data_IF_825709996639
#
_entry.id   IF_825709996639
#
_cell.length_a   1.000
_cell.length_b   1.000
_cell.length_c   1.000
_cell.angle_alpha   90.00
_cell.angle_beta   90.00
_cell.angle_gamma   90.00
#
_symmetry.space_group_name_H-M   'P 1'
#
loop_
_entity.id
_entity.type
_entity.pdbx_description
1 polymer ?
#
# COMPACT_ATOMS: atom_id res chain seq x y z
N UNK A 1 -35.74 -52.07 -11.84
CA UNK A 1 -34.73 -52.66 -12.19
C UNK A 1 -33.54 -51.78 -11.21
N UNK A 2 -32.89 -52.03 -10.38
CA UNK A 2 -31.99 -52.04 -9.23
C UNK A 2 -31.50 -50.60 -9.32
N UNK A 3 -31.10 -50.11 -7.93
CA UNK A 3 -31.51 -50.21 -6.74
C UNK A 3 -31.14 -48.94 -6.05
N UNK A 4 -32.23 -48.55 -4.82
CA UNK A 4 -31.56 -47.99 -3.11
C UNK A 4 -30.75 -47.15 -2.81
N UNK A 5 -31.14 -45.73 -2.42
CA UNK A 5 -31.76 -45.59 -1.06
C UNK A 5 -31.58 -46.04 -0.26
N UNK A 6 -30.84 -46.27 1.11
CA UNK A 6 -31.01 -45.89 2.21
C UNK A 6 -30.06 -45.79 3.08
N UNK A 7 -29.39 -44.73 3.71
CA UNK A 7 -29.37 -44.79 5.61
C UNK A 7 -29.03 -43.49 6.34
N UNK A 8 -29.39 -42.60 6.52
CA UNK A 8 -29.71 -42.67 8.65
C UNK A 8 -28.53 -43.02 9.02
N UNK A 9 -27.90 -42.44 10.20
CA UNK A 9 -27.88 -41.11 11.22
C UNK A 9 -27.20 -40.71 11.77
N UNK A 10 -27.35 -39.44 12.49
CA UNK A 10 -27.52 -38.96 13.87
C UNK A 10 -27.04 -39.73 14.59
N UNK A 11 -26.14 -39.62 15.85
CA UNK A 11 -25.88 -39.71 16.96
C UNK A 11 -24.57 -38.83 18.17
N UNK A 12 -24.79 -38.15 19.14
CA UNK A 12 -24.12 -37.23 20.05
C UNK A 12 -23.45 -38.03 20.82
N UNK A 13 -22.23 -37.10 21.13
CA UNK A 13 -21.15 -37.61 22.26
C UNK A 13 -20.13 -36.89 23.03
N UNK A 14 -20.39 -36.41 24.08
CA UNK A 14 -19.79 -35.06 25.25
C UNK A 14 -18.18 -35.64 25.62
N UNK A 15 -17.52 -35.14 25.68
CA UNK A 15 -16.91 -34.73 26.69
C UNK A 15 -15.50 -35.48 26.37
N UNK A 16 -13.86 -35.40 26.91
CA UNK A 16 -13.42 -34.11 27.73
C UNK A 16 -11.88 -34.65 27.54
N UNK A 17 -11.00 -33.69 27.38
CA UNK A 17 -9.94 -33.18 28.11
C UNK A 17 -8.84 -32.02 26.99
N UNK A 18 -8.79 -31.14 27.35
CA UNK A 18 -7.72 -30.26 28.18
C UNK A 18 -6.15 -30.43 28.26
N UNK A 19 -5.55 -30.07 27.99
CA UNK A 19 -4.12 -29.01 28.01
C UNK A 19 -3.63 -28.48 26.94
N UNK A 20 -3.00 -27.04 27.18
CA UNK A 20 -1.74 -26.47 26.74
C UNK A 20 -1.17 -25.76 25.40
N UNK A 21 -0.80 -24.69 25.19
CA UNK A 21 -1.31 -23.54 25.37
C UNK A 21 -0.74 -23.13 23.62
N UNK A 22 -1.72 -21.82 23.88
CA UNK A 22 -0.91 -20.38 23.03
C UNK A 22 -0.03 -19.55 23.14
N UNK A 23 0.75 -19.49 22.19
CA UNK A 23 2.09 -18.48 22.28
C UNK A 23 1.45 -17.63 21.20
N UNK A 24 0.95 -16.64 22.06
CA UNK A 24 0.75 -14.80 21.00
C UNK A 24 2.04 -14.40 20.78
N UNK A 25 2.19 -13.80 19.30
CA UNK A 25 3.03 -13.16 19.15
C UNK A 25 2.36 -11.44 19.56
N UNK A 26 3.26 -11.36 21.08
CA UNK A 26 3.17 -8.90 21.31
C UNK A 26 4.63 -8.93 21.96
N UNK A 27 4.88 -7.89 21.97
CA UNK A 27 5.94 -7.11 22.29
C UNK A 27 7.54 -7.21 22.31
N UNK A 28 8.08 -6.68 21.29
CA UNK A 28 10.14 -6.47 21.47
C UNK A 28 9.47 -4.91 21.77
N UNK A 29 10.11 -4.73 22.78
CA UNK A 29 9.95 -3.00 23.07
C UNK A 29 11.63 -2.83 23.52
N UNK A 30 11.98 -2.02 22.40
CA UNK A 30 13.40 -1.14 23.29
C UNK A 30 13.37 -0.68 24.15
N UNK A 31 14.67 -1.29 25.23
CA UNK A 31 15.58 -0.32 26.37
C UNK A 31 16.73 -0.40 25.77
N UNK A 32 16.91 1.41 24.96
CA UNK A 32 18.35 1.79 25.57
C UNK A 32 18.47 1.83 27.06
N UNK A 33 19.98 1.42 27.71
CA UNK A 33 20.30 1.57 28.86
C UNK A 33 21.40 1.92 28.64
N UNK A 34 22.38 2.90 29.54
CA UNK A 34 23.34 3.76 29.92
C UNK A 34 24.58 2.67 30.04
N UNK A 35 25.60 2.93 29.34
CA UNK A 35 26.94 2.16 30.18
C UNK A 35 26.65 3.05 31.02
N UNK A 36 27.24 2.87 32.64
CA UNK A 36 27.69 4.07 33.75
C UNK A 36 29.38 3.23 33.71
N UNK A 37 30.60 3.65 33.62
CA UNK A 37 31.81 3.93 34.11
C UNK A 37 31.77 3.82 35.27
N UNK A 38 31.76 2.91 36.34
CA UNK A 38 32.10 2.94 37.78
C UNK A 38 31.72 1.33 38.59
N UNK A 39 33.18 0.40 37.90
CA UNK A 39 33.07 -0.78 39.15
C UNK A 39 34.02 -1.57 38.34
N UNK A 40 35.73 -1.25 38.06
CA UNK A 40 36.48 -1.83 38.10
C UNK A 40 37.45 -1.18 39.41
N UNK A 41 37.06 -1.90 40.66
CA UNK A 41 38.02 -1.97 41.80
C UNK A 41 37.54 -3.08 42.87
N UNK A 42 37.27 -4.48 42.30
CA UNK A 42 36.98 -5.57 43.82
C UNK A 42 36.76 -6.74 43.20
N UNK A 43 37.52 -7.68 43.65
CA UNK A 43 37.46 -9.09 43.46
C UNK A 43 38.01 -9.13 42.23
N UNK A 44 39.38 -9.93 41.80
CA UNK A 44 39.91 -11.26 42.30
C UNK A 44 41.30 -10.82 42.52
N UNK A 45 42.16 -11.01 43.37
CA UNK A 45 43.16 -11.24 44.19
C UNK A 45 43.04 -12.08 44.96
N UNK A 46 42.01 -13.50 44.74
CA UNK A 46 42.09 -14.72 46.13
C UNK A 46 42.01 -15.76 45.31
N UNK A 47 41.78 -15.47 44.18
CA UNK A 47 42.07 -16.89 42.95
C UNK A 47 43.21 -17.40 42.92
N UNK A 48 44.14 -16.76 42.59
CA UNK A 48 45.76 -17.43 42.29
C UNK A 48 46.26 -18.10 43.53
N UNK A 49 46.19 -17.97 44.80
CA UNK A 49 46.74 -18.59 45.87
C UNK A 49 46.53 -19.96 46.21
N UNK A 50 45.78 -20.41 45.79
CA UNK A 50 44.83 -21.65 45.59
C UNK A 50 45.30 -22.86 45.32
N UNK A 51 46.06 -22.99 43.64
CA UNK A 51 46.38 -23.70 43.11
C UNK A 51 48.05 -23.99 43.13
N UNK A 52 48.79 -23.52 44.42
CA UNK A 52 50.22 -23.85 44.95
C UNK A 52 50.59 -23.85 46.00
N UNK A 53 49.58 -24.52 46.43
CA UNK A 53 49.99 -26.14 48.01
C UNK A 53 49.60 -27.01 47.98
N UNK A 54 49.15 -27.90 46.91
CA UNK A 54 48.89 -29.27 46.58
C UNK A 54 50.06 -29.96 45.56
N UNK A 55 50.90 -29.55 45.10
CA UNK A 55 52.07 -29.90 44.54
C UNK A 55 53.52 -30.33 45.04
N UNK A 56 53.44 -29.87 46.29
CA UNK A 56 54.45 -29.96 47.41
C UNK A 56 54.51 -31.00 48.53
N UNK A 57 53.49 -31.81 48.69
CA UNK A 57 53.11 -32.54 49.71
C UNK A 57 52.61 -34.19 49.86
N UNK A 58 52.97 -34.51 48.45
CA UNK A 58 52.77 -35.66 48.47
C UNK A 58 54.05 -37.12 47.25
N UNK A 59 55.12 -36.12 48.36
CA UNK A 59 56.45 -36.79 47.58
C UNK A 59 57.51 -37.41 48.29
N UNK A 60 56.96 -37.67 49.66
CA UNK A 60 57.72 -37.97 50.67
C UNK A 60 57.30 -38.94 51.95
N UNK A 61 56.12 -40.18 51.37
CA UNK A 61 55.74 -41.11 52.72
C UNK A 61 55.18 -42.01 51.79
N UNK A 62 55.40 -43.21 51.75
CA UNK A 62 55.46 -44.25 51.40
C UNK A 62 56.61 -44.87 50.63
N UNK A 63 57.93 -44.95 50.99
CA UNK A 63 58.78 -45.99 51.22
C UNK A 63 58.76 -47.04 52.37
N UNK A 64 58.72 -48.41 52.32
CA UNK A 64 58.79 -49.59 53.39
C UNK A 64 57.19 -49.63 53.65
N UNK A 65 56.92 -50.53 53.20
CA UNK A 65 56.54 -52.23 53.79
C UNK A 65 55.69 -53.05 52.06
N UNK A 66 56.51 -54.29 52.63
CA UNK A 66 55.94 -55.50 52.14
C UNK A 66 56.18 -56.28 51.38
N UNK A 67 57.34 -57.23 51.15
CA UNK A 67 56.87 -58.40 49.63
C UNK A 67 56.09 -59.31 50.21
N UNK A 68 55.45 -59.54 48.91
CA UNK A 68 55.76 -61.09 48.36
C UNK A 68 54.04 -61.35 47.73
N UNK A 69 54.54 -61.71 46.31
CA UNK A 69 54.23 -62.41 45.57
C UNK A 69 52.61 -62.56 44.90
N UNK A 70 52.65 -62.09 43.82
CA UNK A 70 52.00 -62.94 42.59
C UNK A 70 51.80 -62.45 41.06
N UNK A 71 52.57 -62.40 40.50
CA UNK A 71 52.72 -62.47 39.10
C UNK A 71 52.19 -62.55 38.14
N UNK A 72 50.48 -63.62 38.02
CA UNK A 72 49.64 -63.77 37.05
C UNK A 72 48.00 -63.02 37.08
N UNK A 73 48.57 -62.01 38.21
CA UNK A 73 47.61 -61.03 37.58
C UNK A 73 47.59 -59.87 36.97
N UNK A 74 48.42 -59.03 36.71
CA UNK A 74 48.85 -58.21 36.35
C UNK A 74 48.91 -58.73 34.63
N UNK A 75 49.33 -59.67 34.12
CA UNK A 75 49.20 -59.59 32.55
C UNK A 75 47.66 -59.40 31.94
N UNK A 76 46.73 -60.01 32.45
CA UNK A 76 45.12 -59.87 32.19
C UNK A 76 44.60 -58.38 32.08
N UNK A 77 45.53 -57.94 33.48
CA UNK A 77 44.49 -56.49 33.25
C UNK A 77 45.42 -55.85 32.41
N UNK A 78 46.65 -55.89 31.95
CA UNK A 78 47.59 -54.89 31.40
C UNK A 78 46.99 -55.10 30.01
N UNK A 79 46.59 -55.91 29.32
CA UNK A 79 46.16 -56.55 27.85
C UNK A 79 44.65 -55.65 27.83
N UNK A 80 44.09 -55.59 28.71
CA UNK A 80 42.61 -55.30 28.97
C UNK A 80 42.78 -53.71 28.31
N UNK A 81 43.63 -53.00 29.87
CA UNK A 81 43.83 -51.96 29.46
C UNK A 81 44.23 -50.89 28.22
N UNK A 82 45.03 -52.08 27.48
CA UNK A 82 46.13 -51.68 26.31
C UNK A 82 44.84 -51.09 25.15
N UNK A 83 44.22 -52.65 25.13
CA UNK A 83 43.24 -52.74 24.14
C UNK A 83 41.88 -51.51 24.18
N UNK A 84 41.58 -50.95 25.83
CA UNK A 84 40.44 -50.41 26.07
C UNK A 84 41.48 -48.54 25.53
N UNK A 85 42.85 -48.73 25.70
CA UNK A 85 43.57 -47.62 25.43
C UNK A 85 43.72 -47.31 24.03
N UNK A 86 43.66 -48.30 23.08
CA UNK A 86 44.03 -48.46 21.80
C UNK A 86 42.45 -47.90 20.95
N UNK A 87 41.12 -48.68 21.65
CA UNK A 87 40.07 -48.13 21.29
C UNK A 87 39.66 -46.72 21.47
N UNK A 88 39.50 -46.20 22.45
CA UNK A 88 39.68 -44.97 23.10
C UNK A 88 40.11 -43.92 22.28
N UNK A 89 41.41 -44.89 21.82
CA UNK A 89 42.22 -43.50 20.74
C UNK A 89 41.85 -43.46 19.27
N UNK A 90 41.11 -44.63 19.16
CA UNK A 90 40.73 -44.77 18.02
C UNK A 90 39.49 -43.68 17.34
N UNK A 91 38.44 -44.06 18.61
CA UNK A 91 36.99 -43.73 18.75
C UNK A 91 37.26 -41.85 18.85
N UNK A 92 38.83 -41.81 19.74
CA UNK A 92 38.87 -40.23 20.00
C UNK A 92 39.17 -39.52 18.44
N UNK A 93 39.80 -40.15 17.72
CA UNK A 93 40.28 -39.56 16.41
C UNK A 93 39.47 -39.72 15.35
N UNK A 94 38.24 -40.98 15.70
CA UNK A 94 37.35 -40.60 14.58
C UNK A 94 36.26 -39.83 15.10
N UNK A 95 35.78 -39.49 16.28
CA UNK A 95 35.40 -38.13 17.02
C UNK A 95 35.75 -36.57 16.59
N UNK A 96 37.25 -36.78 16.99
CA UNK A 96 37.43 -35.45 16.12
C UNK A 96 37.46 -35.05 14.69
N UNK A 97 37.72 -35.95 14.05
CA UNK A 97 37.50 -36.13 12.27
C UNK A 97 36.09 -35.81 12.50
N UNK A 98 34.88 -36.20 12.78
CA UNK A 98 33.99 -35.71 12.69
C UNK A 98 33.63 -34.60 13.19
N UNK A 99 33.53 -33.93 14.28
CA UNK A 99 34.04 -33.02 14.70
C UNK A 99 34.54 -31.60 13.67
N UNK A 100 35.64 -32.15 13.32
CA UNK A 100 36.71 -31.54 12.19
C UNK A 100 35.56 -30.81 10.63
N UNK A 101 34.88 -32.08 10.44
CA UNK A 101 33.84 -31.78 9.56
C UNK A 101 32.69 -30.95 9.86
N UNK A 102 31.93 -31.30 10.91
CA UNK A 102 30.75 -30.74 11.57
C UNK A 102 30.97 -29.08 11.66
N UNK A 103 32.15 -28.68 12.47
CA UNK A 103 32.49 -27.24 12.65
C UNK A 103 32.24 -26.58 11.09
N UNK A 104 33.47 -26.91 9.95
CA UNK A 104 33.24 -26.24 8.90
C UNK A 104 31.94 -26.19 8.17
N UNK A 105 31.47 -27.05 8.55
CA UNK A 105 30.08 -27.35 7.87
C UNK A 105 28.61 -26.18 8.74
N UNK A 106 28.95 -26.60 9.48
CA UNK A 106 28.27 -25.09 10.77
C UNK A 106 28.31 -24.23 10.61
N UNK A 107 29.60 -23.65 10.63
CA UNK A 107 29.92 -22.26 9.97
C UNK A 107 29.49 -21.98 8.34
N UNK A 108 29.46 -23.00 7.66
CA UNK A 108 28.50 -22.49 6.08
C UNK A 108 27.50 -22.44 6.32
N UNK A 109 26.72 -23.53 7.12
CA UNK A 109 25.41 -22.86 7.30
C UNK A 109 25.12 -21.25 7.82
N UNK A 110 25.42 -21.28 8.87
CA UNK A 110 25.08 -20.07 9.48
C UNK A 110 25.99 -18.95 8.37
N UNK A 111 27.15 -19.03 7.91
CA UNK A 111 27.30 -17.95 6.95
C UNK A 111 26.31 -17.70 5.48
N UNK A 112 25.65 -19.16 5.15
CA UNK A 112 24.59 -18.82 4.09
C UNK A 112 23.60 -18.73 4.72
N UNK A 113 22.77 -18.61 6.11
CA UNK A 113 22.05 -17.89 6.39
C UNK A 113 21.89 -16.46 6.86
N UNK A 114 23.53 -16.08 7.29
CA UNK A 114 23.64 -14.47 7.33
C UNK A 114 23.83 -14.08 5.77
N UNK A 115 23.60 -14.47 5.12
CA UNK A 115 23.93 -14.52 3.16
C UNK A 115 22.48 -14.19 2.74
N UNK A 116 21.47 -15.29 3.18
CA UNK A 116 20.23 -14.98 2.82
C UNK A 116 19.53 -13.98 3.69
N UNK A 117 19.59 -13.82 4.72
CA UNK A 117 19.37 -12.69 5.29
C UNK A 117 19.07 -11.46 4.49
N UNK A 118 20.29 -10.63 4.49
CA UNK A 118 21.04 -9.78 3.76
C UNK A 118 20.25 -10.01 2.34
N UNK A 119 20.61 -11.24 1.78
CA UNK A 119 19.85 -10.58 0.07
C UNK A 119 18.17 -10.53 0.63
N UNK A 120 17.79 -11.05 1.66
CA UNK A 120 15.76 -10.99 1.62
C UNK A 120 16.18 -9.54 2.42
N UNK A 121 16.78 -8.90 3.12
CA UNK A 121 16.33 -7.60 3.61
C UNK A 121 16.73 -6.69 2.33
N UNK A 122 17.86 -7.14 1.49
CA UNK A 122 18.40 -5.82 0.04
C UNK A 122 17.21 -6.07 -0.52
N UNK A 123 16.19 -7.49 -1.00
CA UNK A 123 15.06 -7.80 -2.01
C UNK A 123 13.64 -6.71 -1.93
N UNK A 124 13.40 -6.90 -0.11
CA UNK A 124 12.85 -6.06 0.76
C UNK A 124 12.84 -5.02 0.36
N UNK A 125 13.88 -4.37 0.29
CA UNK A 125 14.72 -2.87 0.36
C UNK A 125 13.78 -2.52 -1.20
N UNK A 126 14.54 -3.46 -1.92
CA UNK A 126 14.36 -3.56 -3.47
C UNK A 126 13.05 -3.23 -3.64
N UNK A 127 12.54 -4.14 -3.78
CA UNK A 127 11.12 -4.18 -3.29
C UNK A 127 10.22 -3.00 -3.16
N UNK A 128 10.53 -2.90 -1.62
CA UNK A 128 10.04 -1.32 -1.23
C UNK A 128 10.42 -0.27 -1.94
N UNK A 129 11.30 -0.06 -2.15
CA UNK A 129 12.07 0.85 -3.38
C UNK A 129 10.67 0.93 -4.44
N UNK A 130 11.13 -0.21 -5.37
CA UNK A 130 10.05 -0.01 -6.45
C UNK A 130 8.78 0.17 -6.65
N UNK A 131 8.22 -0.17 -5.22
CA UNK A 131 6.49 0.24 -4.96
C UNK A 131 6.64 1.18 -4.58
N UNK A 132 7.04 1.54 -3.48
CA UNK A 132 6.80 3.28 -3.28
C UNK A 132 7.15 3.94 -4.38
N UNK A 133 8.31 3.52 -5.75
CA UNK A 133 8.52 4.69 -6.89
C UNK A 133 6.77 4.15 -7.51
N UNK A 134 6.19 3.36 -7.25
CA UNK A 134 5.10 3.08 -8.17
C UNK A 134 4.02 3.52 -7.63
N UNK A 135 3.59 4.22 -6.39
CA UNK A 135 2.66 4.70 -6.43
C UNK A 135 2.31 6.55 -7.17
N UNK A 136 1.44 6.36 -7.47
CA UNK A 136 0.36 7.44 -8.15
C UNK A 136 0.21 8.60 -7.38
N UNK A 137 -0.32 7.72 -6.36
CA UNK A 137 -0.72 9.23 -4.96
C UNK A 137 0.11 8.67 -3.88
N UNK A 138 1.49 9.37 -3.31
CA UNK A 138 2.31 9.09 -2.83
C UNK A 138 2.01 9.25 -1.15
N UNK A 139 3.15 9.00 -0.14
CA UNK A 139 2.90 9.09 0.80
C UNK A 139 2.56 10.44 1.76
N UNK A 140 2.11 10.73 3.00
CA UNK A 140 1.76 11.63 3.89
C UNK A 140 3.05 12.25 3.92
N UNK A 141 2.60 13.49 3.24
CA UNK A 141 4.24 14.29 4.13
C UNK A 141 3.50 15.42 4.13
N UNK A 142 3.83 16.24 6.11
CA UNK A 142 3.83 17.39 7.17
C UNK A 142 3.46 18.89 5.28
N UNK A 143 2.62 19.48 5.78
CA UNK A 143 2.18 20.16 4.79
C UNK A 143 3.23 21.42 4.92
N UNK A 144 3.53 22.02 6.03
CA UNK A 144 4.88 22.90 6.30
C UNK A 144 5.65 22.52 5.65
N UNK A 145 6.77 21.23 6.22
CA UNK A 145 7.67 20.63 5.38
C UNK A 145 7.63 20.41 3.81
N UNK A 146 6.66 19.94 3.77
CA UNK A 146 6.10 19.95 2.01
C UNK A 146 6.61 21.62 0.84
N UNK A 147 5.75 22.27 1.81
CA UNK A 147 5.36 23.41 1.36
C UNK A 147 6.95 24.54 1.33
N UNK A 148 8.20 23.95 2.36
CA UNK A 148 8.90 24.89 2.27
C UNK A 148 10.07 23.81 1.32
N UNK A 149 9.83 22.65 0.83
CA UNK A 149 10.46 21.91 -0.13
C UNK A 149 10.01 22.52 -1.57
N UNK A 150 9.26 22.61 -1.91
CA UNK A 150 8.96 22.81 -2.98
C UNK A 150 9.06 24.44 -3.52
N UNK A 151 8.66 25.20 -2.24
CA UNK A 151 8.85 26.81 -2.45
C UNK A 151 9.98 27.23 -2.29
N UNK A 152 10.88 27.04 -2.71
CA UNK A 152 12.34 27.78 -2.00
C UNK A 152 12.71 29.46 -2.67
N UNK A 153 13.26 30.25 -1.95
CA UNK A 153 13.73 31.32 -2.20
C UNK A 153 12.66 32.48 -1.66
N UNK A 154 12.95 33.67 -2.20
CA UNK A 154 12.46 34.88 -1.78
C UNK A 154 11.54 35.20 -2.81
N UNK A 155 11.04 34.85 -3.72
CA UNK A 155 10.34 35.27 -5.13
C UNK A 155 9.00 35.10 -4.46
N UNK A 156 8.20 36.78 -5.28
CA UNK A 156 6.90 37.01 -4.78
C UNK A 156 6.09 35.65 -4.50
N UNK A 157 5.85 34.85 -5.69
CA UNK A 157 5.37 33.82 -5.47
C UNK A 157 5.33 32.43 -4.74
N UNK A 158 6.82 32.21 -4.06
CA UNK A 158 7.13 31.35 -3.34
C UNK A 158 6.10 31.92 -2.17
N UNK A 159 7.08 32.99 -2.18
CA UNK A 159 6.58 33.96 -0.54
C UNK A 159 5.11 33.81 -0.60
N UNK A 160 4.15 33.96 -0.95
CA UNK A 160 2.50 33.88 -1.18
C UNK A 160 2.21 32.36 -1.16
N UNK A 161 2.58 31.37 -1.95
CA UNK A 161 2.30 29.98 -1.53
C UNK A 161 2.38 29.41 -0.37
N UNK A 162 4.04 29.92 0.10
CA UNK A 162 4.13 29.67 1.87
C UNK A 162 3.03 30.04 2.77
N UNK A 163 2.49 31.02 2.46
CA UNK A 163 1.66 31.97 3.31
C UNK A 163 0.37 31.17 3.01
N UNK A 164 -0.25 30.95 1.86
CA UNK A 164 -1.26 30.03 1.57
C UNK A 164 -1.07 28.82 2.13
N UNK A 165 -0.27 28.27 2.59
CA UNK A 165 0.24 26.67 2.96
C UNK A 165 -0.21 27.25 4.68
N UNK A 166 0.45 28.00 4.85
CA UNK A 166 0.07 28.42 6.73
C UNK A 166 -1.42 28.71 6.82
N UNK A 167 -2.12 29.19 6.32
CA UNK A 167 -3.66 29.64 5.92
C UNK A 167 -3.93 28.28 6.08
N UNK A 168 -3.65 26.97 5.17
CA UNK A 168 -4.34 25.73 5.48
C UNK A 168 -4.09 25.32 6.54
N UNK A 169 -2.65 25.44 6.85
CA UNK A 169 -2.41 24.46 8.63
C UNK A 169 -3.46 25.21 9.22
N UNK A 170 -3.17 26.26 9.83
CA UNK A 170 -4.14 27.21 10.87
C UNK A 170 -5.23 27.36 10.95
N UNK A 171 -5.67 28.01 10.10
CA UNK A 171 -7.25 28.05 9.61
C UNK A 171 -8.05 26.75 8.91
N UNK A 172 -7.40 25.92 7.88
CA UNK A 172 -8.91 24.99 7.44
C UNK A 172 -7.98 23.36 8.27
N UNK A 173 -6.98 23.37 9.00
CA UNK A 173 -6.44 22.08 9.98
C UNK A 173 -5.60 21.65 9.17
N UNK A 174 -5.35 21.81 7.57
CA UNK A 174 -4.78 20.48 7.23
C UNK A 174 -3.42 20.20 7.56
N UNK A 175 -2.64 19.06 7.90
CA UNK A 175 -1.82 18.81 9.01
C UNK A 175 -0.66 18.05 8.08
N UNK A 176 -1.10 17.53 6.55
CA UNK A 176 -0.40 16.67 5.69
C UNK A 176 -1.42 16.65 4.21
N UNK A 177 -0.06 16.30 3.32
CA UNK A 177 -0.66 16.65 2.11
C UNK A 177 0.03 15.10 1.59
N UNK A 178 -1.16 14.83 0.08
CA UNK A 178 -0.35 13.94 -0.19
C UNK A 178 -0.51 14.66 -1.65
N UNK A 179 1.14 13.81 -2.28
CA UNK A 179 1.43 14.34 -3.35
C UNK A 179 0.67 13.32 -4.42
N UNK A 180 0.06 13.92 -6.04
CA UNK A 180 -0.54 13.37 -6.78
C UNK A 180 0.57 13.06 -8.11
N UNK A 181 0.51 12.09 -8.73
CA UNK A 181 1.73 12.23 -10.21
C UNK A 181 1.29 13.13 -10.90
N UNK A 182 2.42 14.06 -11.26
CA UNK A 182 1.81 14.99 -12.31
C UNK A 182 1.59 15.04 -13.57
N UNK A 183 0.45 14.09 -14.02
CA UNK A 183 0.08 13.59 -15.38
C UNK A 183 -0.80 14.05 -15.23
N UNK A 184 -1.68 14.14 -17.27
CA UNK A 184 -2.95 14.26 -17.43
C UNK A 184 -4.35 13.90 -17.24
N UNK A 185 -4.14 12.66 -15.91
CA UNK A 185 -4.84 12.13 -15.01
C UNK A 185 -4.85 12.72 -13.66
N UNK A 186 -4.39 13.62 -13.26
CA UNK A 186 -3.92 14.06 -12.27
C UNK A 186 -4.94 14.62 -11.39
N UNK A 187 -6.52 15.10 -12.00
CA UNK A 187 -7.64 15.64 -11.28
C UNK A 187 -8.46 14.65 -10.97
N UNK A 188 -8.91 13.22 -12.25
CA UNK A 188 -9.62 12.72 -11.52
C UNK A 188 -8.52 11.37 -10.84
N UNK A 189 -7.66 11.29 -10.82
CA UNK A 189 -6.91 10.55 -9.85
C UNK A 189 -7.01 11.18 -8.18
N UNK A 190 -6.61 12.40 -8.39
CA UNK A 190 -7.09 12.88 -6.95
C UNK A 190 -8.46 13.02 -6.56
N UNK A 191 -9.57 12.92 -7.52
CA UNK A 191 -11.08 12.99 -6.79
C UNK A 191 -11.06 11.25 -6.42
N UNK A 192 -10.60 10.32 -7.27
CA UNK A 192 -10.89 9.33 -7.09
C UNK A 192 -10.52 8.05 -5.85
N UNK A 193 -9.04 9.06 -5.30
CA UNK A 193 -8.43 8.46 -4.63
C UNK A 193 -9.42 8.99 -3.72
N UNK A 194 -9.95 10.26 -2.91
CA UNK A 194 -10.90 10.71 -2.29
C UNK A 194 -11.61 9.98 -1.67
N UNK A 195 -12.63 9.68 -3.48
CA UNK A 195 -13.73 8.54 -2.93
C UNK A 195 -13.52 7.77 -2.39
N UNK A 196 -12.72 6.62 -2.97
CA UNK A 196 -12.18 5.10 -2.50
C UNK A 196 -11.79 5.38 -1.03
N UNK A 197 -10.55 6.26 -0.34
CA UNK A 197 -10.47 6.71 0.83
C UNK A 197 -11.22 6.86 1.83
N UNK A 198 -12.48 7.89 1.68
CA UNK A 198 -13.31 8.51 2.45
C UNK A 198 -14.81 7.06 2.19
N UNK A 199 -14.47 6.05 1.72
CA UNK A 199 -15.64 5.04 1.06
C UNK A 199 -17.05 5.75 1.37
N UNK A 200 -16.39 6.91 0.18
CA UNK A 200 -17.95 7.50 -0.34
C UNK A 200 -18.89 6.83 -1.07
N UNK A 201 -20.40 6.48 -0.73
CA UNK A 201 -21.31 5.12 -1.74
C UNK A 201 -21.58 5.67 -3.18
N UNK A 202 -21.98 5.43 -3.81
CA UNK A 202 -22.52 5.88 -5.21
C UNK A 202 -23.69 6.52 -5.47
N UNK A 203 -23.55 7.78 -6.26
CA UNK A 203 -24.32 8.55 -5.94
C UNK A 203 -25.98 7.92 -6.84
N UNK A 204 -27.23 8.56 -6.89
CA UNK A 204 -27.92 8.38 -6.22
C UNK A 204 -28.35 7.33 -7.89
N UNK A 205 -28.46 8.19 -9.04
CA UNK A 205 -28.49 7.94 -10.40
C UNK A 205 -28.12 6.70 -10.73
N UNK A 206 -26.59 6.06 -10.03
CA UNK A 206 -26.26 4.78 -10.22
C UNK A 206 -26.91 3.63 -9.82
N UNK A 207 -27.74 4.04 -8.49
CA UNK A 207 -28.42 3.16 -7.81
C UNK A 207 -29.14 2.46 -8.49
N UNK A 208 -30.00 3.33 -9.44
CA UNK A 208 -31.40 3.48 -10.03
C UNK A 208 -30.62 2.68 -11.19
N UNK A 209 -30.24 2.77 -11.54
CA UNK A 209 -29.49 2.33 -13.66
C UNK A 209 -28.42 1.56 -13.40
N UNK A 210 -28.35 0.45 -14.13
CA UNK A 210 -27.29 -0.65 -14.00
C UNK A 210 -26.08 0.17 -15.07
N UNK A 211 -25.17 0.83 -14.70
CA UNK A 211 -23.80 1.45 -15.60
C UNK A 211 -23.35 0.85 -16.20
N UNK A 212 -23.52 -0.49 -15.98
CA UNK A 212 -22.61 -1.58 -16.95
C UNK A 212 -22.99 -1.86 -18.51
N UNK A 213 -24.49 -1.26 -18.15
CA UNK A 213 -25.22 -1.16 -19.17
C UNK A 213 -25.36 -0.17 -20.21
N UNK A 214 -25.07 1.03 -19.32
CA UNK A 214 -25.41 2.67 -20.36
C UNK A 214 -24.12 2.56 -21.55
N UNK A 215 -23.31 1.78 -22.04
CA UNK A 215 -22.94 2.15 -23.23
C UNK A 215 -23.45 1.40 -24.02
N UNK A 216 -24.49 -0.06 -24.00
CA UNK A 216 -25.22 -0.20 -24.97
C UNK A 216 -26.54 0.73 -24.87
N UNK A 217 -26.96 1.74 -24.08
CA UNK A 217 -28.26 2.14 -23.75
C UNK A 217 -27.61 3.31 -24.96
N UNK A 218 -26.46 3.72 -24.80
CA UNK A 218 -26.04 4.93 -25.73
C UNK A 218 -26.07 4.94 -26.95
N UNK A 219 -25.47 3.44 -27.63
CA UNK A 219 -25.37 3.36 -28.67
C UNK A 219 -26.80 2.73 -29.71
N UNK A 220 -27.33 1.80 -28.71
CA UNK A 220 -28.74 1.49 -29.22
C UNK A 220 -30.35 2.56 -29.01
N UNK A 221 -30.00 2.94 -27.76
CA UNK A 221 -31.38 4.21 -27.80
C UNK A 221 -31.36 5.73 -28.42
N UNK A 222 -30.28 5.65 -28.15
CA UNK A 222 -29.68 7.52 -28.65
C UNK A 222 -29.06 7.57 -30.32
N UNK A 223 -28.87 6.25 -30.75
CA UNK A 223 -27.99 6.29 -32.45
C UNK A 223 -26.30 6.50 -32.66
N UNK A 224 -25.70 6.48 -30.77
CA UNK A 224 -24.83 7.48 -30.96
C UNK A 224 -23.65 6.45 -31.17
N UNK A 225 -23.16 6.24 -32.90
CA UNK A 225 -22.39 5.73 -33.40
C UNK A 225 -21.23 6.01 -33.30
N UNK A 226 -21.35 7.35 -33.16
CA UNK A 226 -19.80 8.46 -33.19
C UNK A 226 -19.56 8.06 -31.74
N UNK A 227 -19.81 7.37 -30.54
CA UNK A 227 -18.89 6.88 -29.93
C UNK A 227 -18.02 5.84 -30.36
N UNK A 228 -17.92 5.51 -30.76
CA UNK A 228 -16.97 5.01 -31.88
C UNK A 228 -15.63 5.78 -32.05
N UNK A 229 -15.80 6.79 -31.81
CA UNK A 229 -14.34 7.15 -32.12
C UNK A 229 -13.96 8.28 -30.35
N UNK A 230 -14.20 7.22 -29.85
CA UNK A 230 -13.69 7.17 -28.21
C UNK A 230 -12.04 7.05 -28.35
N UNK A 231 -11.41 7.67 -27.68
CA UNK A 231 -10.13 7.73 -28.44
C UNK A 231 -9.36 6.31 -27.06
N UNK A 232 -9.68 6.59 -25.68
CA UNK A 232 -9.15 6.00 -24.24
C UNK A 232 -7.98 6.85 -23.87
N UNK A 233 -7.84 8.06 -24.18
CA UNK A 233 -6.59 9.40 -23.69
C UNK A 233 -5.32 8.74 -24.16
N UNK A 234 -4.45 8.45 -23.51
CA UNK A 234 -2.85 8.32 -24.08
C UNK A 234 -3.07 6.84 -25.04
N UNK A 235 -3.91 5.83 -24.99
CA UNK A 235 -4.25 4.66 -25.84
C UNK A 235 -4.24 4.92 -27.17
N UNK A 236 -4.61 6.06 -27.76
CA UNK A 236 -5.44 6.10 -29.31
C UNK A 236 -6.19 5.05 -29.74
N UNK A 237 -7.15 4.55 -29.44
CA UNK A 237 -7.17 3.68 -29.55
C UNK A 237 -8.33 3.29 -30.65
N UNK A 238 -7.86 2.69 -31.95
CA UNK A 238 -8.65 2.68 -32.88
C UNK A 238 -9.03 1.48 -33.39
N UNK A 239 -9.38 0.48 -32.18
CA UNK A 239 -9.99 -0.73 -32.74
C UNK A 239 -11.59 -0.76 -33.17
N UNK A 240 -12.18 -1.20 -33.48
CA UNK A 240 -13.41 -1.42 -33.45
C UNK A 240 -14.71 -1.87 -32.72
N UNK A 241 -14.04 -1.91 -31.35
CA UNK A 241 -14.73 -3.06 -30.04
C UNK A 241 -14.39 -1.78 -29.24
N UNK A 242 -14.76 -0.64 -29.03
CA UNK A 242 -14.69 0.95 -28.43
C UNK A 242 -15.85 0.15 -26.81
N UNK A 243 -16.84 -0.25 -27.12
CA UNK A 243 -18.02 -0.56 -26.43
C UNK A 243 -17.23 -1.71 -25.63
N UNK A 244 -17.15 -2.67 -26.19
CA UNK A 244 -16.77 -3.88 -24.91
C UNK A 244 -15.78 -3.52 -24.53
N UNK A 245 -14.78 -2.57 -24.48
CA UNK A 245 -13.88 -1.77 -23.86
C UNK A 245 -14.40 -1.08 -22.59
N UNK A 246 -15.63 -0.06 -23.21
CA UNK A 246 -15.55 0.75 -22.34
C UNK A 246 -16.74 0.07 -20.85
N UNK A 247 -17.28 -1.29 -21.34
CA UNK A 247 -18.05 -1.93 -20.67
C UNK A 247 -17.10 -2.58 -19.51
N UNK A 248 -15.90 -2.90 -20.18
CA UNK A 248 -15.02 -3.75 -19.13
C UNK A 248 -14.68 -2.43 -17.90
N UNK A 249 -14.36 -1.26 -18.45
CA UNK A 249 -13.81 -0.07 -17.49
C UNK A 249 -14.41 -0.08 -16.38
N UNK A 250 -16.33 -0.20 -17.48
CA UNK A 250 -17.28 0.28 -16.43
C UNK A 250 -17.49 -0.32 -15.00
N UNK A 251 -17.42 -1.82 -15.47
CA UNK A 251 -17.77 -2.90 -14.91
C UNK A 251 -16.12 -2.99 -13.88
N UNK A 252 -15.26 -2.64 -14.09
CA UNK A 252 -14.24 -2.81 -13.38
C UNK A 252 -14.42 -1.56 -12.12
N UNK A 253 -14.78 -0.49 -12.34
CA UNK A 253 -15.22 0.26 -11.49
C UNK A 253 -16.37 0.40 -10.95
N UNK A 254 -17.15 -0.19 -11.07
CA UNK A 254 -18.89 -1.00 -9.84
C UNK A 254 -17.73 -1.65 -8.93
N UNK A 255 -17.18 -2.89 -9.64
CA UNK A 255 -16.52 -3.31 -8.60
C UNK A 255 -15.79 -3.07 -7.97
N UNK A 256 -14.68 -2.40 -8.10
CA UNK A 256 -14.06 -2.00 -7.25
C UNK A 256 -14.97 -0.77 -6.10
N UNK A 257 -15.25 0.19 -6.19
CA UNK A 257 -16.21 1.52 -5.65
C UNK A 257 -17.26 0.02 -4.63
N UNK A 258 -17.76 -0.52 -5.21
CA UNK A 258 -18.64 -1.75 -4.30
C UNK A 258 -17.37 -2.25 -3.20
N UNK A 259 -16.82 -2.78 -3.49
CA UNK A 259 -15.41 -3.24 -2.87
C UNK A 259 -15.12 -2.33 -1.40
N UNK A 260 -14.83 -0.66 -1.66
CA UNK A 260 -14.49 -0.18 -0.98
C UNK A 260 -15.29 0.81 -0.07
N UNK A 261 -16.73 0.48 -0.88
CA UNK A 261 -17.86 1.06 0.01
C UNK A 261 -18.13 0.11 1.07
N UNK A 262 -18.10 -1.21 0.63
CA UNK A 262 -18.47 -2.46 1.77
C UNK A 262 -16.74 -2.59 3.29
N UNK A 263 -16.21 -1.66 2.66
CA UNK A 263 -15.22 -1.86 4.07
C UNK A 263 -15.23 -0.32 5.18
N UNK A 264 -15.45 -0.81 6.34
CA UNK A 264 -15.62 0.10 7.52
C UNK A 264 -14.56 0.27 7.69
N UNK A 265 -13.48 -0.09 7.53
CA UNK A 265 -12.10 0.40 7.95
C UNK A 265 -11.35 1.22 7.78
N UNK A 266 -11.30 2.63 8.14
CA UNK A 266 -10.42 3.43 7.04
C UNK A 266 -8.75 3.36 7.04
N UNK A 267 -7.94 2.32 7.64
CA UNK A 267 -6.69 2.05 7.43
C UNK A 267 -6.79 1.01 6.55
N UNK A 268 -7.85 -0.02 6.67
CA UNK A 268 -7.91 -1.49 5.42
C UNK A 268 -8.12 -0.54 4.21
N UNK A 269 -9.12 0.52 4.29
CA UNK A 269 -9.46 1.22 2.70
C UNK A 269 -8.13 2.16 2.20
N UNK A 270 -7.37 2.58 3.22
CA UNK A 270 -6.31 3.59 2.82
C UNK A 270 -5.31 2.66 2.56
N UNK A 271 -4.88 1.20 3.18
CA UNK A 271 -4.16 -0.14 2.22
C UNK A 271 -4.48 -0.31 1.03
N UNK A 272 -5.55 -0.23 0.91
CA UNK A 272 -6.55 -0.75 -0.62
C UNK A 272 -6.51 -0.10 -1.52
N UNK A 273 -6.55 1.47 -1.49
CA UNK A 273 -6.07 2.44 -1.82
C UNK A 273 -4.79 2.37 -2.32
N UNK A 274 -3.92 2.40 -1.65
CA UNK A 274 -2.40 2.73 -1.94
C UNK A 274 -1.92 1.35 -2.96
N UNK A 275 -2.22 0.14 -2.70
CA UNK A 275 -2.31 -1.19 -3.18
C UNK A 275 -3.46 -0.49 -5.19
N UNK A 276 -4.17 -0.27 -5.05
CA UNK A 276 -4.95 -0.05 -6.51
C UNK A 276 -4.14 1.21 -7.09
N UNK A 277 -3.95 2.29 -6.52
CA UNK A 277 -2.77 3.43 -7.05
C UNK A 277 -1.70 3.33 -7.08
N UNK A 278 -1.38 1.70 -7.62
CA UNK A 278 0.12 1.08 -7.84
C UNK A 278 -0.03 0.66 -8.74
N UNK A 279 -1.54 0.07 -9.76
CA UNK A 279 -1.07 -0.31 -10.85
C UNK A 279 -1.59 0.49 -11.60
N UNK A 280 -0.82 1.07 -12.65
CA UNK A 280 -1.34 2.66 -13.60
C UNK A 280 -2.22 1.31 -14.75
N UNK A 281 -2.21 0.26 -15.05
CA UNK A 281 -2.98 -0.44 -16.03
C UNK A 281 -4.50 -0.31 -15.62
N UNK A 282 -4.97 -0.53 -14.34
CA UNK A 282 -6.15 -0.58 -13.50
C UNK A 282 -6.58 0.66 -13.54
N UNK A 283 -5.49 1.76 -12.63
CA UNK A 283 -5.70 3.02 -12.23
C UNK A 283 -6.36 3.25 -14.05
N UNK A 284 -5.98 3.58 -15.09
CA UNK A 284 -6.48 4.01 -16.62
C UNK A 284 -7.60 3.76 -16.92
N UNK A 285 -8.00 2.66 -16.87
CA UNK A 285 -8.81 1.77 -16.72
C UNK A 285 -10.59 2.32 -15.86
N UNK A 286 -10.17 2.64 -14.48
CA UNK A 286 -10.93 3.25 -14.05
C UNK A 286 -11.43 4.68 -14.16
N UNK A 287 -10.19 5.97 -14.98
CA UNK A 287 -10.42 6.97 -15.17
C UNK A 287 -11.16 6.73 -16.77
N UNK A 288 -10.78 6.10 -17.31
CA UNK A 288 -12.23 5.88 -18.83
C UNK A 288 -13.03 5.76 -18.42
N UNK A 289 -13.58 4.65 -17.32
CA UNK A 289 -14.59 4.80 -16.59
C UNK A 289 -15.29 6.07 -16.27
N UNK A 290 -14.77 6.60 -15.75
CA UNK A 290 -14.90 7.94 -15.07
C UNK A 290 -15.42 9.20 -16.44
N UNK A 291 -14.14 9.30 -17.29
CA UNK A 291 -14.73 9.90 -18.46
C UNK A 291 -16.09 9.68 -19.44
N UNK A 292 -16.16 7.97 -19.49
CA UNK A 292 -17.38 7.93 -19.66
C UNK A 292 -18.60 7.89 -19.13
N UNK A 293 -18.64 7.72 -17.81
CA UNK A 293 -19.70 8.43 -16.78
C UNK A 293 -19.82 9.65 -17.53
N UNK A 294 -18.99 11.27 -16.99
CA UNK A 294 -18.63 12.40 -17.39
C UNK A 294 -20.20 12.67 -18.98
N UNK A 295 -19.28 11.86 -19.84
CA UNK A 295 -19.82 11.73 -21.43
C UNK A 295 -21.38 11.33 -21.08
N UNK A 296 -21.80 10.54 -20.56
CA UNK A 296 -22.90 9.93 -20.39
C UNK A 296 -23.92 11.29 -20.04
N UNK A 297 -23.63 11.76 -18.83
CA UNK A 297 -24.20 13.13 -17.80
C UNK A 297 -24.28 14.12 -19.07
N UNK A 298 -23.35 14.24 -19.80
CA UNK A 298 -23.60 15.83 -21.13
C UNK A 298 -24.36 14.81 -21.93
N UNK A 299 -24.44 13.45 -22.51
CA UNK A 299 -25.36 13.28 -23.57
C UNK A 299 -27.09 13.48 -22.96
N UNK A 300 -27.46 13.07 -21.64
CA UNK A 300 -28.60 13.15 -20.86
C UNK A 300 -28.95 14.53 -21.03
N UNK A 301 -27.92 15.35 -20.61
CA UNK A 301 -28.48 16.76 -20.40
C UNK A 301 -28.91 17.44 -21.26
N UNK A 302 -27.59 17.29 -22.52
CA UNK A 302 -27.92 17.67 -23.68
C UNK A 302 -29.33 17.38 -24.73
N UNK A 303 -29.74 15.88 -24.09
CA UNK A 303 -31.38 15.21 -24.89
C UNK A 303 -32.16 16.57 -24.03
N UNK A 304 -32.10 16.06 -22.63
CA UNK A 304 -33.03 17.31 -21.84
C UNK A 304 -33.29 18.85 -22.55
N UNK A 305 -31.81 19.58 -22.81
CA UNK A 305 -31.84 21.11 -23.38
C UNK A 305 -32.66 20.94 -24.59
N UNK A 306 -32.67 20.06 -25.96
CA UNK A 306 -33.18 19.69 -26.86
C UNK A 306 -34.79 19.49 -26.62
N UNK A 307 -35.53 18.69 -25.44
CA UNK A 307 -36.63 18.51 -24.96
C UNK A 307 -36.98 19.57 -24.10
N UNK A 308 -36.39 20.76 -24.40
CA UNK A 308 -36.75 22.41 -23.90
C UNK A 308 -36.99 21.79 -22.19
N UNK A 309 -36.55 20.87 -21.74
CA UNK A 309 -36.20 20.91 -19.91
C UNK A 309 -35.40 22.47 -19.65
N UNK A 310 -35.34 22.56 -18.38
CA UNK A 310 -34.06 23.38 -17.55
C UNK A 310 -33.16 22.48 -17.48
N UNK A 311 -32.37 22.93 -17.39
CA UNK A 311 -30.68 22.28 -17.60
C UNK A 311 -29.95 23.28 -16.76
N UNK A 312 -28.73 22.90 -15.80
CA UNK A 312 -27.84 23.78 -15.12
C UNK A 312 -27.09 24.53 -16.31
N UNK A 313 -26.91 25.69 -15.72
CA UNK A 313 -26.60 26.93 -16.02
C UNK A 313 -24.97 26.25 -16.81
N UNK A 314 -24.52 25.86 -16.38
CA UNK A 314 -22.85 25.11 -16.36
C UNK A 314 -22.79 24.54 -17.80
N UNK A 315 -23.88 23.84 -18.31
CA UNK A 315 -24.06 23.10 -19.23
C UNK A 315 -24.89 23.66 -20.35
N UNK A 316 -25.48 25.07 -20.26
CA UNK A 316 -25.92 25.49 -21.09
C UNK A 316 -24.29 26.49 -21.26
N UNK A 317 -23.62 26.92 -20.57
CA UNK A 317 -22.03 27.19 -21.04
C UNK A 317 -21.67 26.37 -21.63
N UNK A 318 -21.13 25.45 -21.70
CA UNK A 318 -20.50 23.86 -22.06
C UNK A 318 -20.89 23.74 -23.63
N UNK A 319 -22.45 24.08 -24.04
CA UNK A 319 -22.95 23.83 -25.10
C UNK A 319 -23.07 25.59 -26.10
N UNK A 320 -22.88 26.06 -25.17
CA UNK A 320 -22.62 27.56 -25.94
C UNK A 320 -20.91 27.94 -26.73
N UNK A 321 -20.30 26.74 -26.14
CA UNK A 321 -18.59 26.76 -26.85
C UNK A 321 -18.51 26.23 -28.12
N UNK A 322 -18.18 26.62 -28.79
CA UNK A 322 -17.92 26.07 -30.29
C UNK A 322 -17.49 24.58 -30.44
N UNK A 323 -16.60 24.54 -29.73
CA UNK A 323 -15.90 23.09 -29.37
C UNK A 323 -16.21 22.30 -28.58
N UNK A 324 -17.71 22.37 -27.60
CA UNK A 324 -18.56 21.48 -27.23
C UNK A 324 -20.07 21.87 -26.78
N UNK A 325 -20.67 21.91 -28.20
CA UNK A 325 -21.80 22.20 -28.57
C UNK A 325 -22.73 21.57 -28.50
N UNK A 326 -22.30 20.02 -29.02
CA UNK A 326 -22.76 18.71 -28.35
C UNK A 326 -22.28 17.88 -28.40
N UNK A 327 -22.72 16.48 -27.75
CA UNK A 327 -21.92 15.44 -26.50
C UNK A 327 -20.63 14.84 -27.96
N UNK A 328 -20.69 14.95 -29.08
CA UNK A 328 -19.78 14.20 -29.79
C UNK A 328 -18.57 15.09 -29.93
N UNK A 329 -18.96 16.65 -30.27
CA UNK A 329 -18.15 17.74 -30.19
C UNK A 329 -17.09 17.69 -29.25
N UNK A 330 -18.22 18.00 -28.04
CA UNK A 330 -16.96 18.03 -26.25
C UNK A 330 -16.14 16.43 -26.28
N UNK A 331 -16.45 15.54 -26.73
CA UNK A 331 -15.64 14.14 -26.80
C UNK A 331 -14.82 14.28 -27.75
N UNK A 332 -14.61 14.61 -28.47
CA UNK A 332 -13.72 14.90 -29.56
C UNK A 332 -12.62 15.69 -29.24
N UNK A 333 -13.10 16.81 -29.24
CA UNK A 333 -12.31 18.12 -28.87
C UNK A 333 -11.99 18.32 -27.44
N UNK A 334 -12.10 17.66 -26.74
CA UNK A 334 -12.17 17.74 -24.69
C UNK A 334 -11.60 16.55 -24.49
N UNK A 335 -12.69 15.48 -24.18
CA UNK A 335 -13.09 14.58 -23.22
C UNK A 335 -11.44 13.29 -24.03
N UNK A 336 -11.67 13.25 -25.36
CA UNK A 336 -10.38 11.98 -25.92
C UNK A 336 -9.09 12.76 -25.41
N UNK A 337 -8.78 13.90 -24.83
CA UNK A 337 -7.32 14.47 -25.00
C UNK A 337 -6.88 14.65 -23.37
N UNK A 338 -8.64 13.93 -22.56
CA UNK A 338 -7.74 13.74 -20.99
C UNK A 338 -7.20 12.60 -21.07
N UNK A 339 -6.46 13.23 -20.19
CA UNK A 339 -5.25 11.86 -19.95
C UNK A 339 -3.88 11.56 -21.26
N UNK A 340 -4.34 12.13 -22.49
CA UNK A 340 -3.02 12.18 -23.23
C UNK A 340 -2.23 13.55 -23.44
N UNK A 341 -3.18 14.18 -23.61
CA UNK A 341 -2.13 15.60 -23.88
C UNK A 341 -2.87 16.75 -23.01
N UNK A 342 -4.03 16.70 -22.35
CA UNK A 342 -4.77 17.97 -21.28
C UNK A 342 -4.77 16.82 -20.05
N UNK A 343 -5.30 17.60 -18.70
CA UNK A 343 -5.77 17.93 -18.15
C UNK A 343 -7.28 18.32 -18.19
N UNK A 344 -8.24 17.78 -16.97
CA UNK A 344 -9.49 18.59 -17.13
C UNK A 344 -9.52 19.82 -16.84
N UNK A 345 -10.15 20.47 -17.21
CA UNK A 345 -10.64 22.21 -17.20
C UNK A 345 -11.41 22.70 -16.33
N UNK A 346 -11.55 23.43 -15.88
CA UNK A 346 -12.60 24.26 -14.67
C UNK A 346 -14.04 23.75 -15.03
N UNK A 347 -14.61 23.46 -16.27
CA UNK A 347 -15.76 23.11 -16.64
C UNK A 347 -16.03 21.45 -16.10
N UNK A 348 -14.99 20.64 -16.46
CA UNK A 348 -15.23 19.31 -16.80
C UNK A 348 -14.87 19.09 -15.37
N UNK A 349 -14.40 19.93 -14.36
CA UNK A 349 -14.72 19.28 -12.93
C UNK A 349 -15.93 20.02 -12.38
N UNK A 350 -16.84 20.31 -12.76
CA UNK A 350 -18.16 20.80 -12.62
C UNK A 350 -18.68 19.55 -12.99
N UNK A 351 -18.70 19.23 -14.34
CA UNK A 351 -19.03 17.95 -14.80
C UNK A 351 -19.34 16.46 -13.87
N UNK A 352 -17.47 16.27 -13.76
CA UNK A 352 -17.01 15.21 -12.92
C UNK A 352 -17.96 15.28 -11.86
N UNK A 353 -17.66 16.66 -10.87
CA UNK A 353 -18.48 16.79 -10.01
C UNK A 353 -20.36 16.70 -9.79
N UNK A 354 -20.79 16.63 -10.75
CA UNK A 354 -21.91 16.79 -11.20
C UNK A 354 -22.55 14.86 -11.19
N UNK A 355 -21.75 14.62 -12.42
CA UNK A 355 -21.68 13.02 -12.57
C UNK A 355 -21.39 12.55 -11.31
N UNK A 356 -20.53 12.41 -10.47
CA UNK A 356 -20.25 11.80 -9.09
C UNK A 356 -21.42 12.25 -8.07
N UNK A 357 -22.13 12.93 -8.22
CA UNK A 357 -23.07 13.87 -7.18
C UNK A 357 -22.02 14.18 -5.91
N UNK A 358 -20.84 14.77 -6.31
CA UNK A 358 -19.96 14.65 -5.11
C UNK A 358 -19.42 16.56 -5.18
N UNK A 359 -19.68 17.17 -4.10
CA UNK A 359 -19.05 18.86 -3.93
C UNK A 359 -17.17 18.55 -3.92
N UNK A 360 -16.78 18.69 -4.69
CA UNK A 360 -15.09 18.77 -4.95
C UNK A 360 -15.12 20.54 -4.28
N UNK A 361 -14.60 20.53 -3.44
CA UNK A 361 -13.88 21.42 -2.54
C UNK A 361 -12.48 21.76 -3.15
N UNK A 362 -12.16 22.99 -4.01
CA UNK A 362 -10.88 22.87 -4.26
C UNK A 362 -10.07 24.46 -3.66
N UNK A 363 -9.18 24.08 -3.05
CA UNK A 363 -7.94 25.12 -2.38
C UNK A 363 -7.08 25.70 -3.54
N UNK A 364 -7.17 26.81 -4.24
CA UNK A 364 -6.45 26.77 -5.18
C UNK A 364 -5.38 28.12 -4.76
N UNK A 365 -4.18 27.76 -4.51
CA UNK A 365 -3.13 28.25 -3.79
C UNK A 365 -2.47 29.56 -4.49
N UNK A 366 -2.66 29.44 -6.00
CA UNK A 366 -1.96 30.35 -6.55
C UNK A 366 -3.21 31.82 -6.48
N UNK A 367 -4.27 31.40 -5.72
CA UNK A 367 -5.47 32.54 -5.89
C UNK A 367 -5.55 32.92 -4.68
N UNK A 368 -4.62 32.61 -3.85
CA UNK A 368 -4.47 33.06 -2.16
C UNK A 368 -4.98 35.09 -2.07
N UNK A 369 -5.69 34.91 -1.00
CA UNK A 369 -5.93 36.55 -1.00
C UNK A 369 -7.12 36.96 -1.77
N UNK A 370 -7.76 36.16 -2.55
CA UNK A 370 -8.35 36.38 -3.58
C UNK A 370 -9.88 35.57 -3.34
N UNK A 371 -11.22 36.03 -3.92
CA UNK A 371 -12.50 35.16 -3.71
C UNK A 371 -12.21 33.92 -4.39
N UNK A 372 -11.14 33.79 -5.40
CA UNK A 372 -10.99 32.26 -5.85
C UNK A 372 -10.18 31.34 -4.90
N UNK A 373 -9.63 31.57 -3.91
CA UNK A 373 -8.97 31.08 -3.31
C UNK A 373 -9.79 29.40 -2.60
N UNK A 374 -11.14 29.64 -2.67
CA UNK A 374 -11.84 28.43 -1.93
C UNK A 374 -13.00 28.62 -3.35
N UNK A 375 -12.85 26.98 -3.99
CA UNK A 375 -14.18 27.01 -4.42
C UNK A 375 -14.74 25.64 -5.02
N UNK A 376 -15.71 25.55 -5.47
CA UNK A 376 -16.53 23.94 -5.23
C UNK A 376 -17.40 24.01 -6.14
N UNK A 377 -16.64 22.82 -6.84
CA UNK A 377 -17.71 22.04 -7.88
C UNK A 377 -18.46 21.15 -7.70
N UNK A 378 -19.83 21.25 -8.04
CA UNK A 378 -20.52 22.42 -8.74
C UNK A 378 -20.76 23.11 -7.53
N UNK A 379 -20.52 24.63 -8.12
CA UNK A 379 -21.12 25.83 -6.77
C UNK A 379 -22.07 25.79 -6.42
N UNK A 380 -23.23 25.54 -6.87
CA UNK A 380 -24.93 25.06 -6.04
C UNK A 380 -25.23 23.84 -6.46
N UNK A 381 -24.30 22.87 -5.44
CA UNK A 381 -24.51 21.66 -5.34
C UNK A 381 -25.29 21.29 -4.23
N UNK A 382 -26.11 20.34 -4.35
CA UNK A 382 -27.46 20.00 -3.14
C UNK A 382 -26.76 19.86 -1.92
N UNK A 383 -27.42 20.10 -1.04
CA UNK A 383 -26.61 19.92 -0.04
C UNK A 383 -26.61 18.70 0.77
N UNK A 384 -27.02 17.62 0.41
CA UNK A 384 -26.86 16.34 0.77
C UNK A 384 -25.41 15.52 0.43
N UNK A 385 -25.26 16.06 -1.49
CA UNK A 385 -23.84 15.52 -1.51
C UNK A 385 -23.13 15.61 -0.72
N UNK A 386 -21.69 14.33 -0.76
CA UNK A 386 -20.54 14.18 0.00
C UNK A 386 -19.73 15.15 -0.47
N UNK A 387 -18.98 15.64 0.42
CA UNK A 387 -17.88 16.78 -0.18
C UNK A 387 -16.27 16.36 0.05
N UNK A 388 -15.47 16.45 -0.61
CA UNK A 388 -14.23 16.25 -0.79
C UNK A 388 -13.65 17.26 -0.81
N UNK A 389 -12.15 17.34 -0.47
CA UNK A 389 -11.01 18.41 -0.63
C UNK A 389 -9.80 18.21 -1.10
N UNK A 390 -9.53 19.07 -1.93
CA UNK A 390 -7.97 19.06 -3.24
C UNK A 390 -7.65 20.32 -2.81
N UNK A 391 -6.23 20.15 -3.14
CA UNK A 391 -5.03 21.36 -3.41
C UNK A 391 -4.91 21.74 -4.43
N UNK A 392 -4.98 22.33 -5.34
CA UNK A 392 -4.05 22.79 -6.45
C UNK A 392 -2.90 24.16 -6.70
N UNK A 393 -1.94 24.24 -6.82
CA UNK A 393 -0.76 25.17 -7.07
C UNK A 393 -1.13 26.07 -8.52
N UNK A 394 -1.92 25.39 -9.65
CA UNK A 394 -2.10 25.46 -10.94
C UNK A 394 -3.30 25.38 -11.27
N UNK A 395 -4.40 24.66 -11.26
CA UNK A 395 -5.46 24.29 -11.52
C UNK A 395 -5.22 23.29 -12.32
N UNK A 396 -4.37 22.73 -12.96
CA UNK A 396 -3.48 21.55 -13.84
C UNK A 396 -3.43 20.11 -12.98
N UNK A 397 -2.83 20.08 -11.80
CA UNK A 397 -2.13 19.33 -10.69
C UNK A 397 -3.19 19.54 -9.64
N UNK A 398 -4.14 18.44 -9.12
CA UNK A 398 -4.59 18.44 -7.76
C UNK A 398 -3.64 17.48 -7.05
N UNK A 399 -3.89 17.95 -5.33
CA UNK A 399 -2.52 17.13 -4.12
C UNK A 399 -4.35 17.33 -3.15
N UNK A 400 -3.75 16.13 -2.17
CA UNK A 400 -4.90 15.79 -1.51
C UNK A 400 -4.73 15.86 0.05
N UNK A 401 -4.95 16.59 0.21
CA UNK A 401 -4.97 17.21 1.84
C UNK A 401 -5.65 16.63 3.10
N UNK A 402 -4.93 16.48 3.96
CA UNK A 402 -5.18 15.01 5.43
C UNK A 402 -5.18 16.47 6.43
N UNK A 403 -6.62 15.68 6.84
CA UNK A 403 -6.88 16.55 8.04
C UNK A 403 -6.32 16.57 9.77
#
# INVERSE_FOLDING_TARGET
>A
MIDLKTLEGSVSGEKVLKHLPKLGWEQIIFTHASFDKRDQARFTSEEIASANKSHLTIKTKWTAAHRTGSDQVYSWMLVTSQALGTVWRIAKGSVMLAASFLVPALCYFRRMHYDLGHWLKWWIGYLQRKFKRNLSVEAEVDLLSFCVREWKGETPRAKMMRKACEELFWRHHIKCVRQVKRDNYAALRSVLFQIFSQGLSFPSWMKEKDIVKLPEKLLFSQGCNWIQQYSFGPEKYTGSNVFGKLRKCVDLLKTQWTEFNGIKDYHKRGSMCNILFSDPLLEYKLYEALKFIMLYQVTEVYEQMKTNKVIPNLFQLLFSRETSSDPLSFMINHLNSVGDTCGLEQIDMFILGHSLEIKIKVFRLFKFNSRDFEVCYPDLAPREWPEISLLTENDRHYHIPVF
#
